data_IF_179751412738
#
_entry.id   IF_179751412738
#
_cell.length_a   1.000
_cell.length_b   1.000
_cell.length_c   1.000
_cell.angle_alpha   90.00
_cell.angle_beta   90.00
_cell.angle_gamma   90.00
#
_symmetry.space_group_name_H-M   'P 1'
#
loop_
_entity.id
_entity.type
_entity.pdbx_description
1 polymer ?
#
# COMPACT_ATOMS: atom_id res chain seq x y z
N UNK A 1 28.50 27.01 -20.41
CA UNK A 1 26.97 26.05 -20.27
C UNK A 1 26.35 26.06 -19.15
N UNK A 2 24.86 26.31 -18.55
CA UNK A 2 24.11 26.08 -17.39
C UNK A 2 23.72 24.99 -17.96
N UNK A 3 23.93 24.29 -16.21
CA UNK A 3 22.99 22.62 -16.37
C UNK A 3 21.60 23.69 -15.61
N UNK A 4 20.67 23.19 -16.25
CA UNK A 4 19.06 23.49 -16.02
C UNK A 4 19.12 23.00 -14.72
N UNK A 5 17.93 23.94 -14.14
CA UNK A 5 17.12 24.00 -13.14
C UNK A 5 16.15 23.07 -13.02
N UNK A 6 15.93 21.92 -12.78
CA UNK A 6 14.61 21.21 -12.76
C UNK A 6 13.90 21.02 -11.59
N UNK A 7 13.32 21.21 -10.74
CA UNK A 7 12.51 20.62 -9.62
C UNK A 7 13.37 19.75 -8.30
N UNK A 8 13.20 20.52 -7.71
CA UNK A 8 12.06 20.14 -6.49
C UNK A 8 11.23 19.38 -6.74
N UNK A 9 10.98 18.60 -5.96
CA UNK A 9 9.96 17.18 -6.42
C UNK A 9 10.59 15.75 -5.51
N UNK A 10 10.59 16.09 -3.59
CA UNK A 10 10.11 14.59 -3.05
C UNK A 10 11.73 13.57 -2.96
N UNK A 11 12.14 13.97 -1.90
CA UNK A 11 13.41 12.97 -1.38
C UNK A 11 12.89 12.54 -0.29
N UNK A 12 11.70 12.01 -0.20
CA UNK A 12 11.20 11.66 1.50
C UNK A 12 10.52 10.78 1.63
N UNK A 13 11.16 9.65 0.24
CA UNK A 13 10.55 8.30 0.71
C UNK A 13 11.32 7.05 0.66
N UNK A 14 12.85 7.27 1.57
CA UNK A 14 14.05 6.11 1.76
C UNK A 14 13.65 6.08 3.14
N UNK A 15 13.24 6.38 3.97
CA UNK A 15 13.44 6.09 5.02
C UNK A 15 12.97 4.58 6.49
N UNK A 16 12.13 3.55 5.78
CA UNK A 16 11.81 2.44 6.61
C UNK A 16 12.52 0.88 5.62
N UNK A 17 13.30 1.12 5.26
CA UNK A 17 13.37 -0.63 4.63
C UNK A 17 15.00 -1.12 5.10
N UNK A 18 15.06 -1.14 6.36
CA UNK A 18 15.99 -1.59 7.55
C UNK A 18 15.06 -2.42 8.80
N UNK A 19 14.04 -2.87 8.53
CA UNK A 19 13.88 -3.61 8.84
C UNK A 19 13.22 -5.15 9.13
N UNK A 20 13.41 -6.20 8.03
CA UNK A 20 13.19 -7.25 9.08
C UNK A 20 13.54 -8.12 8.64
N UNK A 21 15.08 -8.46 9.04
CA UNK A 21 15.70 -9.85 8.14
C UNK A 21 15.07 -10.93 9.04
N UNK A 22 14.37 -11.70 8.73
CA UNK A 22 13.38 -13.05 9.51
C UNK A 22 12.40 -13.96 9.09
N UNK A 23 12.05 -13.29 8.17
CA UNK A 23 10.63 -13.56 7.22
C UNK A 23 9.97 -13.02 5.91
N UNK A 24 10.74 -14.54 5.18
CA UNK A 24 10.41 -14.02 3.61
C UNK A 24 8.76 -13.32 3.80
N UNK A 25 8.47 -12.38 3.35
CA UNK A 25 7.61 -11.96 2.84
C UNK A 25 7.75 -10.80 1.58
N UNK A 26 7.67 -10.94 0.80
CA UNK A 26 7.18 -10.29 -0.86
C UNK A 26 6.12 -8.64 -0.29
N UNK A 27 6.92 -8.17 -1.13
CA UNK A 27 6.98 -6.39 -0.98
C UNK A 27 6.34 -5.93 -2.31
N UNK A 28 4.79 -5.29 -2.52
CA UNK A 28 4.23 -4.84 -3.59
C UNK A 28 3.60 -3.73 -3.09
N UNK A 29 3.92 -2.10 -3.81
CA UNK A 29 3.60 -1.13 -3.86
C UNK A 29 2.62 -0.80 -5.07
N UNK A 30 1.16 -0.40 -4.22
CA UNK A 30 0.80 -0.20 -5.83
C UNK A 30 -0.48 1.45 -5.48
N UNK A 31 -0.62 1.86 -5.80
CA UNK A 31 -1.21 3.66 -5.89
C UNK A 31 -2.59 3.22 -6.68
N UNK A 32 -3.50 3.44 -5.72
CA UNK A 32 -5.02 3.69 -6.23
C UNK A 32 -5.65 5.31 -6.30
N UNK A 33 -6.09 6.04 -7.48
CA UNK A 33 -5.88 7.07 -7.63
C UNK A 33 -7.65 6.67 -7.61
N UNK A 34 -7.99 8.24 -6.76
CA UNK A 34 -9.43 8.00 -6.81
C UNK A 34 -10.00 7.15 -5.67
N UNK A 35 -9.28 6.60 -5.04
CA UNK A 35 -9.40 5.94 -3.45
C UNK A 35 -9.12 6.63 -2.37
N UNK A 36 -9.62 6.51 -1.59
CA UNK A 36 -9.44 7.63 -0.10
C UNK A 36 -8.72 6.43 0.74
N UNK A 37 -7.90 6.71 1.77
CA UNK A 37 -7.65 5.81 3.00
C UNK A 37 -8.78 5.36 3.58
N UNK A 38 -9.94 6.05 3.70
CA UNK A 38 -10.69 5.63 4.51
C UNK A 38 -11.49 3.60 3.71
N UNK A 39 -11.74 4.29 2.66
CA UNK A 39 -12.38 3.41 1.25
C UNK A 39 -11.05 2.01 1.60
N UNK A 40 -9.36 2.48 1.26
CA UNK A 40 -8.82 1.54 1.15
C UNK A 40 -8.72 0.85 2.50
N UNK A 41 -8.54 0.99 3.54
CA UNK A 41 -8.79 0.68 4.82
C UNK A 41 -10.62 -0.72 4.53
N UNK A 42 -11.47 0.21 4.95
CA UNK A 42 -12.56 -0.99 4.60
C UNK A 42 -12.54 -2.09 3.51
N UNK A 43 -11.63 -1.81 2.31
CA UNK A 43 -11.64 -3.27 1.21
C UNK A 43 -10.42 -4.09 2.01
N UNK A 44 -9.66 -3.47 2.46
CA UNK A 44 -8.57 -4.51 3.44
C UNK A 44 -9.54 -5.23 4.14
N UNK A 45 -10.26 -4.72 5.37
CA UNK A 45 -10.95 -5.00 6.21
C UNK A 45 -11.85 -6.45 5.57
N UNK A 46 -12.18 -6.47 4.34
CA UNK A 46 -13.12 -7.21 3.47
C UNK A 46 -12.66 -8.30 3.27
N UNK A 47 -10.77 -8.57 2.88
CA UNK A 47 -10.15 -9.25 2.52
C UNK A 47 -9.66 -10.39 3.98
N UNK A 48 -10.09 -10.23 5.27
CA UNK A 48 -9.76 -10.58 6.73
C UNK A 48 -8.60 -10.08 7.39
N UNK A 49 -8.73 -8.68 6.88
CA UNK A 49 -7.58 -7.28 7.85
C UNK A 49 -8.03 -7.28 8.80
N UNK A 50 -7.81 -7.02 10.09
CA UNK A 50 -7.69 -6.13 11.14
C UNK A 50 -7.15 -4.86 11.25
N UNK A 51 -7.27 -3.77 11.64
CA UNK A 51 -6.68 -2.45 12.21
C UNK A 51 -5.68 -2.74 12.95
N UNK A 52 -4.59 -2.80 12.44
CA UNK A 52 -3.54 -2.59 13.44
C UNK A 52 -2.82 -0.99 14.14
N UNK A 53 -3.45 -0.32 12.98
CA UNK A 53 -2.88 1.38 12.89
C UNK A 53 -4.12 1.91 12.36
N UNK A 54 -5.36 2.91 13.04
CA UNK A 54 -6.26 3.45 11.93
C UNK A 54 -5.72 4.56 11.37
N UNK A 55 -6.19 4.28 9.63
CA UNK A 55 -5.97 5.05 8.32
C UNK A 55 -4.61 4.72 8.06
N UNK A 56 -3.88 3.26 8.28
CA UNK A 56 -2.46 3.65 8.10
C UNK A 56 -1.82 2.34 8.34
N UNK A 57 -2.67 1.09 9.00
CA UNK A 57 -2.10 -0.15 8.91
C UNK A 57 -2.77 -1.15 9.21
N UNK A 58 -3.31 -2.45 8.02
CA UNK A 58 -4.08 -3.33 8.15
C UNK A 58 -3.53 -4.51 8.11
N UNK A 59 -3.64 -5.52 9.01
CA UNK A 59 -2.72 -6.46 9.15
C UNK A 59 -3.68 -7.81 9.28
N UNK A 60 -3.61 -8.79 8.18
CA UNK A 60 -4.16 -10.14 7.85
C UNK A 60 -3.67 -11.85 8.88
N UNK A 61 -3.88 -12.80 8.35
CA UNK A 61 -3.01 -14.13 8.71
C UNK A 61 -2.20 -13.69 7.26
N UNK A 62 -0.74 -13.86 8.27
CA UNK A 62 -0.04 -14.03 6.91
C UNK A 62 0.65 -12.60 5.75
N UNK A 63 0.04 -11.59 5.93
CA UNK A 63 -0.08 -10.53 5.16
C UNK A 63 -0.03 -9.17 6.33
N UNK A 64 0.47 -8.01 5.68
CA UNK A 64 0.12 -6.96 6.38
C UNK A 64 -0.17 -5.74 5.15
N UNK A 65 -0.70 -4.88 5.04
CA UNK A 65 -0.73 -3.84 4.46
C UNK A 65 -0.69 -1.83 5.12
N UNK A 66 0.20 -1.55 4.98
CA UNK A 66 0.21 0.43 4.74
C UNK A 66 -0.41 1.01 4.17
N UNK A 67 -0.80 1.92 4.46
CA UNK A 67 -1.82 2.36 3.51
C UNK A 67 -1.07 4.08 4.16
N UNK A 68 -0.89 4.93 2.98
CA UNK A 68 -0.56 5.59 3.00
C UNK A 68 -1.30 6.88 1.80
N UNK A 69 -1.55 8.42 2.63
CA UNK A 69 -2.66 9.24 1.46
C UNK A 69 -1.62 9.94 0.36
N UNK A 70 -2.04 9.86 -0.72
CA UNK A 70 -1.84 10.67 -2.08
C UNK A 70 -2.43 11.92 -1.86
N UNK A 71 -2.33 12.95 -3.00
CA UNK A 71 -2.90 14.22 -2.71
C UNK A 71 -4.31 13.67 -4.27
N UNK A 72 -4.03 12.78 -4.35
CA UNK A 72 -5.17 12.03 -5.61
C UNK A 72 -5.75 10.60 -5.11
N UNK A 73 -5.49 10.17 -4.00
CA UNK A 73 -5.77 9.10 -4.14
C UNK A 73 -5.18 8.20 -2.58
N UNK A 74 -4.26 6.94 -2.61
CA UNK A 74 -4.35 6.50 -1.64
C UNK A 74 -2.86 5.40 -2.14
N UNK A 75 -1.82 5.19 -1.91
CA UNK A 75 -0.22 3.95 -1.90
C UNK A 75 -0.94 2.98 -0.97
N UNK A 76 -1.06 1.77 -1.27
CA UNK A 76 -0.96 0.84 -0.85
C UNK A 76 0.19 -0.17 -0.85
N UNK A 77 1.03 -0.42 0.25
CA UNK A 77 2.20 -1.31 0.15
C UNK A 77 2.03 -2.70 1.05
N UNK A 78 1.73 -3.62 0.04
CA UNK A 78 1.52 -5.19 1.04
C UNK A 78 2.73 -5.39 1.00
N UNK A 79 2.36 -6.41 2.06
CA UNK A 79 3.49 -7.09 2.56
C UNK A 79 2.77 -8.58 2.78
N UNK A 80 3.18 -9.54 2.19
CA UNK A 80 3.00 -10.97 2.15
C UNK A 80 3.56 -12.12 2.40
N UNK A 81 3.37 -12.88 2.28
CA UNK A 81 4.32 -14.56 1.92
C UNK A 81 4.10 -14.39 0.59
N UNK A 82 5.06 -14.97 -0.18
CA UNK A 82 4.97 -15.06 -1.94
C UNK A 82 3.69 -15.97 -2.28
N UNK A 83 2.71 -16.95 -1.93
CA UNK A 83 2.44 -18.13 -1.99
C UNK A 83 0.71 -16.71 -1.81
N UNK A 84 0.57 -15.77 -1.36
CA UNK A 84 -0.99 -15.03 -0.67
C UNK A 84 -0.64 -13.61 -1.37
N UNK A 85 0.77 -13.13 -1.77
CA UNK A 85 0.83 -12.15 -1.90
C UNK A 85 -0.25 -11.66 -3.22
N UNK A 86 0.07 -12.07 -4.16
CA UNK A 86 -0.56 -12.51 -5.50
C UNK A 86 -2.14 -12.31 -5.68
N UNK A 87 -2.66 -12.85 -4.45
CA UNK A 87 -4.17 -13.44 -4.39
C UNK A 87 -4.81 -12.25 -3.89
N UNK A 88 -3.74 -11.88 -2.97
CA UNK A 88 -3.69 -10.68 -2.11
C UNK A 88 -4.57 -9.13 -2.87
N UNK A 89 -3.01 -8.94 -3.70
CA UNK A 89 -2.85 -7.65 -4.58
C UNK A 89 -4.48 -7.98 -5.31
N UNK A 90 -4.49 -8.92 -6.43
CA UNK A 90 -5.58 -9.01 -7.05
C UNK A 90 -6.81 -8.91 -6.74
N UNK A 91 -7.45 -9.40 -5.70
CA UNK A 91 -8.59 -9.26 -4.89
C UNK A 91 -8.75 -7.75 -4.54
N UNK A 92 -7.50 -6.91 -4.16
CA UNK A 92 -7.75 -5.77 -3.64
C UNK A 92 -8.08 -4.56 -4.82
N UNK A 93 -7.20 -5.06 -6.24
CA UNK A 93 -7.46 -4.84 -7.23
C UNK A 93 -8.99 -4.91 -7.75
N UNK A 94 -9.32 -6.12 -8.20
CA UNK A 94 -10.33 -5.87 -8.41
C UNK A 94 -11.80 -5.72 -7.01
N UNK A 95 -11.57 -5.22 -6.23
CA UNK A 95 -12.46 -4.52 -5.72
C UNK A 95 -12.42 -3.07 -5.22
N UNK A 96 -11.01 -2.51 -5.42
CA UNK A 96 -10.98 -1.35 -5.62
C UNK A 96 -11.34 -0.36 -7.23
N UNK A 97 -11.31 -1.14 -8.34
CA UNK A 97 -11.73 -1.21 -9.32
C UNK A 97 -13.34 -1.36 -9.02
N UNK A 98 -14.21 -1.71 -8.14
CA UNK A 98 -16.09 -2.04 -8.29
C UNK A 98 -16.03 -0.44 -7.26
N UNK A 99 -15.05 -0.01 -6.51
CA UNK A 99 -15.36 0.99 -5.10
C UNK A 99 -15.15 2.30 -6.19
N UNK A 100 -13.47 2.80 -7.10
CA UNK A 100 -13.71 3.78 -7.58
C UNK A 100 -14.93 4.07 -8.90
N UNK A 101 -15.55 3.16 -9.32
CA UNK A 101 -17.11 3.47 -10.31
C UNK A 101 -18.06 4.32 -9.42
#
# INVERSE_FOLDING_TARGET
MPISTSSFGDERDHRYQEYTQGEQFEEETLEFPGLTVEIAEGLLKRLGGGVAAKHRTVEGIGWQATLEPLERGVSVHFQAHDELLDDLVRRFEEMAGHAAM
#
